data_IF_169319598693
#
_entry.id   IF_169319598693
#
_cell.length_a   1.000
_cell.length_b   1.000
_cell.length_c   1.000
_cell.angle_alpha   90.00
_cell.angle_beta   90.00
_cell.angle_gamma   90.00
#
_symmetry.space_group_name_H-M   'P 1'
#
loop_
_entity.id
_entity.type
_entity.pdbx_description
1 polymer ?
#
# COMPACT_ATOMS: atom_id res chain seq x y z
N UNK A 1 -0.74 -19.77 17.77
CA UNK A 1 -0.18 -18.37 17.75
C UNK A 1 0.10 -18.93 16.27
N UNK A 2 0.01 -17.45 15.35
CA UNK A 2 0.47 -17.47 14.18
C UNK A 2 1.56 -16.10 14.83
N UNK A 3 2.70 -16.15 13.99
CA UNK A 3 3.63 -15.27 14.02
C UNK A 3 3.88 -14.44 12.68
N UNK A 4 4.17 -13.49 12.97
CA UNK A 4 4.54 -12.77 11.53
C UNK A 4 5.61 -13.36 11.04
N UNK A 5 5.20 -13.10 9.28
CA UNK A 5 5.98 -13.35 8.54
C UNK A 5 6.56 -12.14 7.52
N UNK A 6 7.30 -12.55 7.03
CA UNK A 6 8.15 -11.56 6.11
C UNK A 6 8.10 -11.75 4.56
N UNK A 7 7.74 -10.79 4.05
CA UNK A 7 7.48 -11.04 2.74
C UNK A 7 8.09 -9.96 1.85
N UNK A 8 9.04 -10.42 0.72
CA UNK A 8 9.41 -9.79 -0.25
C UNK A 8 8.19 -9.61 -1.35
N UNK A 9 7.99 -8.51 -1.81
CA UNK A 9 7.34 -7.99 -3.23
C UNK A 9 8.33 -7.16 -3.90
N UNK A 10 8.11 -8.21 -5.37
CA UNK A 10 8.46 -7.52 -6.34
C UNK A 10 7.23 -6.47 -6.61
N UNK A 11 7.81 -5.83 -7.65
CA UNK A 11 7.12 -4.28 -8.34
C UNK A 11 7.43 -3.90 -9.59
N UNK A 12 6.93 -4.42 -10.44
CA UNK A 12 7.50 -4.41 -12.52
C UNK A 12 6.43 -3.08 -12.71
N UNK A 13 6.81 -2.13 -13.07
CA UNK A 13 6.41 -0.73 -13.62
C UNK A 13 6.33 -1.19 -14.82
N UNK A 14 5.43 -1.58 -15.23
CA UNK A 14 5.15 -1.65 -17.06
C UNK A 14 4.41 -0.61 -17.65
N UNK A 15 3.87 0.42 -17.04
CA UNK A 15 3.13 1.85 -17.16
C UNK A 15 4.49 3.05 -18.15
N UNK A 16 4.02 3.84 -18.31
CA UNK A 16 4.34 4.88 -18.75
C UNK A 16 4.74 6.25 -17.96
N UNK A 17 4.14 5.80 -16.16
CA UNK A 17 4.90 7.04 -15.73
C UNK A 17 4.98 6.01 -14.52
N UNK A 18 6.09 7.01 -13.27
CA UNK A 18 6.69 6.57 -12.12
C UNK A 18 5.72 5.88 -11.29
N UNK A 19 5.65 4.52 -10.86
CA UNK A 19 4.78 4.63 -9.91
C UNK A 19 5.54 3.76 -8.50
N UNK A 20 4.63 3.51 -7.48
CA UNK A 20 5.05 3.09 -6.19
C UNK A 20 4.29 2.19 -5.80
N UNK A 21 4.42 1.53 -5.01
CA UNK A 21 3.86 0.33 -4.10
C UNK A 21 3.85 1.05 -2.42
N UNK A 22 3.17 1.81 -1.91
CA UNK A 22 3.19 2.07 -0.49
C UNK A 22 2.54 1.42 0.58
N UNK A 23 3.25 0.89 1.45
CA UNK A 23 2.02 -0.19 2.25
C UNK A 23 1.96 0.19 4.19
N UNK A 24 0.68 -0.17 4.18
CA UNK A 24 0.19 0.10 5.40
C UNK A 24 -0.48 -0.86 5.96
N UNK A 25 -0.43 -1.18 7.58
CA UNK A 25 -1.64 -1.84 8.21
C UNK A 25 -2.76 -0.69 8.60
N UNK A 26 -3.73 -1.81 8.50
CA UNK A 26 -5.15 -0.41 8.10
C UNK A 26 -5.64 -0.85 9.77
N UNK A 27 -6.02 0.48 10.13
CA UNK A 27 -7.05 0.06 11.72
C UNK A 27 -8.37 -1.11 11.53
N UNK A 28 -8.69 -1.69 12.50
CA UNK A 28 -9.70 -2.25 12.09
C UNK A 28 -10.84 -1.38 11.88
N UNK A 29 -11.94 -1.97 11.00
CA UNK A 29 -12.88 -1.05 10.11
C UNK A 29 -12.34 -0.03 8.93
N UNK A 30 -11.30 0.30 8.89
CA UNK A 30 -10.84 1.29 7.96
C UNK A 30 -10.38 0.60 6.56
N UNK A 31 -10.56 1.43 5.47
CA UNK A 31 -9.61 0.46 4.15
C UNK A 31 -8.89 1.46 3.39
N UNK A 32 -8.24 1.02 2.73
CA UNK A 32 -7.27 1.59 2.17
C UNK A 32 -7.93 2.89 0.96
N UNK A 33 -8.82 3.00 0.62
CA UNK A 33 -9.91 4.31 0.25
C UNK A 33 -9.90 5.37 0.99
N UNK A 34 -10.30 5.02 2.45
CA UNK A 34 -10.82 5.72 3.60
C UNK A 34 -9.43 6.35 4.18
N UNK A 35 -8.00 5.77 3.95
CA UNK A 35 -6.81 6.70 4.20
C UNK A 35 -6.35 7.22 2.52
N UNK A 36 -6.60 7.48 1.74
CA UNK A 36 -6.70 8.21 0.92
C UNK A 36 -7.73 9.21 0.70
N UNK A 37 -9.14 9.19 0.87
CA UNK A 37 -9.62 10.06 1.53
C UNK A 37 -9.52 10.70 2.64
N UNK A 38 -9.26 10.72 3.59
CA UNK A 38 -8.09 11.24 4.33
C UNK A 38 -7.63 12.30 4.29
N UNK A 39 -6.17 12.09 3.57
CA UNK A 39 -5.45 12.46 3.19
C UNK A 39 -5.49 13.80 2.22
N UNK A 40 -6.22 13.45 0.65
CA UNK A 40 -6.82 14.26 0.15
C UNK A 40 -7.90 15.56 0.78
N UNK A 41 -8.49 14.78 1.70
CA UNK A 41 -9.42 15.99 2.44
C UNK A 41 -8.77 17.06 3.53
N UNK A 42 -6.96 16.67 3.53
CA UNK A 42 -6.28 17.53 4.39
C UNK A 42 -6.41 17.18 5.77
N UNK A 43 -7.25 15.94 5.91
CA UNK A 43 -7.07 15.18 7.48
C UNK A 43 -5.32 14.17 7.66
N UNK A 44 -5.19 13.83 8.88
CA UNK A 44 -4.08 13.18 9.27
C UNK A 44 -4.44 11.42 8.50
N UNK A 45 -4.39 10.93 7.69
CA UNK A 45 -4.53 9.54 7.74
C UNK A 45 -3.50 8.67 8.76
N UNK A 46 -2.23 9.22 9.48
CA UNK A 46 -2.42 8.42 10.64
C UNK A 46 -3.35 8.06 11.80
N UNK A 47 -4.67 8.62 11.46
CA UNK A 47 -5.67 8.31 12.36
C UNK A 47 -6.18 6.92 11.63
N UNK A 48 -6.22 6.60 10.94
CA UNK A 48 -6.67 5.39 10.21
C UNK A 48 -5.47 3.99 9.87
N UNK A 49 -4.83 4.53 9.85
CA UNK A 49 -3.35 3.24 9.90
C UNK A 49 -2.63 3.04 10.84
N UNK A 50 -2.59 1.58 11.36
CA UNK A 50 -1.65 1.09 12.59
C UNK A 50 -0.30 1.77 12.67
N UNK A 51 0.31 1.33 11.38
CA UNK A 51 1.46 1.47 10.86
C UNK A 51 1.45 1.33 9.79
N UNK A 52 2.72 2.18 9.40
CA UNK A 52 3.33 2.29 8.13
C UNK A 52 4.26 0.93 7.58
N UNK A 53 4.08 0.40 6.88
CA UNK A 53 5.10 -1.09 6.94
C UNK A 53 6.42 -1.27 5.64
N UNK A 54 6.16 -0.34 4.28
CA UNK A 54 7.34 0.10 3.80
C UNK A 54 6.63 0.87 2.33
N UNK A 55 8.01 1.05 1.36
CA UNK A 55 7.37 1.54 -0.08
C UNK A 55 8.65 1.14 -0.79
N UNK A 56 8.44 0.96 -1.97
CA UNK A 56 9.30 0.64 -3.03
C UNK A 56 9.72 1.75 -3.56
N UNK A 57 9.55 3.20 -3.37
CA UNK A 57 9.78 4.45 -3.82
C UNK A 57 9.37 4.27 -5.18
N UNK A 58 9.87 5.31 -5.76
CA UNK A 58 9.24 5.64 -6.84
C UNK A 58 9.92 4.54 -8.28
N UNK A 59 9.50 3.72 -8.84
CA UNK A 59 10.19 3.08 -10.13
C UNK A 59 9.91 3.45 -11.42
N UNK A 60 10.79 3.57 -11.82
CA UNK A 60 11.06 4.38 -13.10
C UNK A 60 10.20 3.74 -14.51
N UNK A 61 9.54 3.70 -15.14
CA UNK A 61 8.92 3.03 -16.46
C UNK A 61 10.05 1.63 -16.68
N UNK A 62 9.34 1.07 -16.90
CA UNK A 62 10.04 0.16 -17.89
C UNK A 62 11.11 -0.32 -16.93
N UNK A 63 11.40 -0.78 -15.25
CA UNK A 63 12.21 -0.93 -14.03
C UNK A 63 11.30 -1.73 -13.12
N UNK A 64 11.80 -2.08 -12.30
CA UNK A 64 12.01 -2.88 -11.19
C UNK A 64 11.98 -2.46 -9.63
N UNK A 65 11.46 -2.39 -8.74
CA UNK A 65 11.57 -2.05 -7.02
C UNK A 65 11.17 -3.29 -6.62
N UNK A 66 11.43 -3.32 -5.13
CA UNK A 66 11.01 -4.48 -4.42
C UNK A 66 10.90 -3.75 -2.65
N UNK A 67 9.63 -4.07 -2.21
CA UNK A 67 9.35 -4.07 -0.78
C UNK A 67 9.64 -4.84 0.34
N UNK A 68 10.42 -5.27 1.38
CA UNK A 68 10.13 -6.12 2.96
C UNK A 68 8.95 -5.60 3.74
N UNK A 69 8.18 -6.13 3.45
CA UNK A 69 7.06 -6.41 4.31
C UNK A 69 6.88 -7.36 5.45
N UNK A 70 6.44 -7.01 6.84
CA UNK A 70 5.83 -8.00 7.62
C UNK A 70 4.28 -8.38 7.96
N UNK A 71 4.03 -8.81 7.62
CA UNK A 71 1.95 -9.60 7.99
C UNK A 71 2.15 -10.08 9.19
N UNK A 72 1.21 -9.86 9.97
CA UNK A 72 0.53 -10.53 11.02
C UNK A 72 -0.59 -11.25 10.39
N UNK A 73 -0.97 -12.49 10.75
CA UNK A 73 -2.18 -13.17 10.62
C UNK A 73 -3.24 -12.35 11.08
N UNK A 74 -4.86 -12.80 10.18
CA UNK A 74 -6.19 -11.89 10.72
C UNK A 74 -5.76 -10.28 10.76
N UNK A 75 -4.69 -9.98 10.40
CA UNK A 75 -5.02 -8.41 9.73
C UNK A 75 -5.19 -8.17 8.68
N UNK A 76 -5.48 -6.48 8.89
CA UNK A 76 -6.10 -6.02 7.06
C UNK A 76 -4.44 -5.19 6.82
N UNK A 77 -4.49 -5.04 5.87
CA UNK A 77 -3.33 -4.51 5.09
C UNK A 77 -3.73 -3.21 3.53
N UNK A 78 -3.46 -2.45 3.41
CA UNK A 78 -3.64 -1.51 2.57
C UNK A 78 -2.32 -1.31 1.77
N UNK A 79 -2.64 -1.10 0.53
CA UNK A 79 -1.20 -0.55 -0.39
C UNK A 79 -2.22 0.67 -1.48
N UNK A 80 -0.95 1.51 -1.99
CA UNK A 80 -1.39 2.45 -2.95
C UNK A 80 -0.15 3.09 -3.39
N UNK A 81 -0.39 3.53 -4.93
CA UNK A 81 0.81 4.59 -5.02
C UNK A 81 0.41 6.24 -4.69
N UNK A 82 0.88 6.89 -4.34
CA UNK A 82 0.95 8.29 -4.06
C UNK A 82 1.57 8.98 -4.78
N UNK A 83 2.63 8.99 -6.19
CA UNK A 83 3.10 9.56 -6.83
C UNK A 83 1.54 10.03 -7.47
N UNK A 84 1.80 11.76 -7.61
CA UNK A 84 1.00 12.18 -8.64
C UNK A 84 1.43 12.25 -10.26
N UNK A 85 -0.08 12.15 -10.63
CA UNK A 85 0.22 11.93 -11.96
C UNK A 85 -0.05 13.71 -12.36
N UNK A 86 -0.35 13.69 -14.09
CA UNK A 86 -0.24 15.02 -14.74
C UNK A 86 -1.04 16.22 -14.32
N UNK A 87 -2.37 15.17 -13.92
CA UNK A 87 -3.18 15.91 -13.27
C UNK A 87 -3.45 16.50 -11.95
N UNK A 88 -1.98 16.28 -11.29
CA UNK A 88 -1.93 16.52 -9.84
C UNK A 88 -2.52 15.84 -8.77
N UNK A 89 -3.00 14.71 -8.94
CA UNK A 89 -3.67 13.76 -8.08
C UNK A 89 -2.70 12.81 -7.30
N UNK A 90 -2.92 12.03 -6.79
CA UNK A 90 -2.37 10.69 -6.16
C UNK A 90 -2.78 9.45 -6.99
N UNK A 91 -2.07 8.72 -7.61
CA UNK A 91 -2.50 7.80 -8.95
C UNK A 91 -3.15 6.65 -8.32
N UNK A 92 -3.26 6.50 -6.49
CA UNK A 92 -4.68 5.82 -6.38
C UNK A 92 -5.88 6.32 -6.30
N UNK A 93 -5.91 7.77 -6.12
CA UNK A 93 -7.40 8.25 -6.75
C UNK A 93 -7.49 8.00 -8.68
N UNK A 94 -6.76 7.38 -9.40
CA UNK A 94 -7.11 6.89 -10.51
C UNK A 94 -7.10 5.14 -10.62
N UNK A 95 -7.37 4.66 -9.35
CA UNK A 95 -7.54 3.25 -9.23
C UNK A 95 -6.21 2.42 -8.47
N UNK A 96 -4.94 3.22 -8.37
CA UNK A 96 -3.86 2.56 -7.74
C UNK A 96 -3.92 1.89 -6.56
N UNK A 97 -4.92 1.48 -5.88
CA UNK A 97 -5.01 1.21 -4.83
C UNK A 97 -5.24 -0.01 -4.39
N UNK A 98 -4.98 -1.09 -3.28
CA UNK A 98 -5.69 -1.96 -2.97
C UNK A 98 -5.42 -2.56 -1.50
N UNK A 99 -6.26 -4.00 -1.03
CA UNK A 99 -5.67 -4.54 -0.13
C UNK A 99 -5.81 -5.65 0.15
N UNK A 100 -5.19 -6.21 1.06
CA UNK A 100 -4.85 -7.72 1.65
C UNK A 100 -5.07 -7.78 2.88
N UNK A 101 -5.50 -8.99 3.43
CA UNK A 101 -5.30 -9.69 4.51
C UNK A 101 -4.85 -11.17 4.45
N UNK A 102 -4.00 -10.91 5.33
CA UNK A 102 -3.21 -11.69 5.78
C UNK A 102 -4.16 -13.29 6.86
N UNK A 103 -4.13 -14.32 5.93
CA UNK A 103 -4.57 -15.89 6.28
C UNK A 103 -3.67 -16.57 6.79
N UNK A 104 -3.46 -17.08 7.89
CA UNK A 104 -3.03 -18.40 7.80
C UNK A 104 -3.66 -19.51 7.16
N UNK A 105 -3.50 -20.34 5.85
CA UNK A 105 -3.97 -21.46 4.96
C UNK A 105 -3.75 -22.90 6.21
N UNK A 106 -4.81 -23.55 6.40
CA UNK A 106 -4.07 -25.04 7.35
C UNK A 106 -3.55 -25.95 6.01
N UNK A 107 -2.81 -26.35 5.89
CA UNK A 107 -2.09 -27.28 5.21
C UNK A 107 -2.70 -28.87 6.01
#
# INVERSE_FOLDING_TARGET
>A
MAFPATYEIDFVNTGEEPHELSFVELKAGTTASSVIEAQEAGEDPATLVEQFLGTTGAVDPGSSGAVQITLEDGKSYGYACLIEGPDGRPHALDGMLGEISATTSAR
#
